data_IF_492835902154
#
_entry.id   IF_492835902154
#
_cell.length_a   1.000
_cell.length_b   1.000
_cell.length_c   1.000
_cell.angle_alpha   90.00
_cell.angle_beta   90.00
_cell.angle_gamma   90.00
#
_symmetry.space_group_name_H-M   'P 1'
#
loop_
_entity.id
_entity.type
_entity.pdbx_description
1 polymer ?
#
# COMPACT_ATOMS: atom_id res chain seq x y z
N UNK A 1 -1.79 -1.31 12.53
CA UNK A 1 -1.57 -0.43 11.56
C UNK A 1 -1.77 1.16 11.63
N UNK A 2 -2.52 1.45 12.61
CA UNK A 2 -3.10 3.39 12.89
C UNK A 2 -1.50 3.55 13.27
N UNK A 3 -0.91 2.68 13.84
CA UNK A 3 0.43 3.48 14.51
C UNK A 3 0.96 3.75 13.40
N UNK A 4 1.64 2.46 12.67
CA UNK A 4 2.31 2.63 11.63
C UNK A 4 1.95 3.91 10.24
N UNK A 5 0.64 4.08 10.35
CA UNK A 5 0.48 5.00 9.17
C UNK A 5 0.82 6.66 9.77
N UNK A 6 0.44 6.81 10.84
CA UNK A 6 0.58 8.32 11.94
C UNK A 6 2.23 8.23 11.56
N UNK A 7 3.28 7.29 11.52
CA UNK A 7 4.07 7.35 11.85
C UNK A 7 4.90 7.97 10.52
N UNK A 8 4.09 7.62 9.57
CA UNK A 8 3.99 8.31 7.85
C UNK A 8 3.37 9.89 7.98
N UNK A 9 2.13 9.94 8.63
CA UNK A 9 1.39 10.84 8.23
C UNK A 9 1.72 12.08 9.06
N UNK A 10 2.26 11.83 10.57
CA UNK A 10 2.05 13.07 11.25
C UNK A 10 0.65 13.12 11.75
N UNK A 11 0.51 13.77 12.14
CA UNK A 11 -1.06 14.94 12.52
C UNK A 11 -1.64 15.18 11.25
N UNK A 12 -1.31 14.87 9.84
CA UNK A 12 -1.46 15.06 8.81
C UNK A 12 -3.07 14.12 8.62
N UNK A 13 -4.25 15.25 7.56
CA UNK A 13 -5.53 14.53 7.82
C UNK A 13 -5.25 13.79 6.37
N UNK A 14 -5.50 12.44 5.89
CA UNK A 14 -5.82 11.60 5.32
C UNK A 14 -6.75 11.71 3.97
N UNK A 15 -6.80 11.80 3.15
CA UNK A 15 -8.18 12.09 2.31
C UNK A 15 -8.29 10.78 1.69
N UNK A 16 -9.21 10.20 0.71
CA UNK A 16 -9.69 9.24 0.37
C UNK A 16 -9.53 9.76 -0.73
N UNK A 17 -9.53 8.78 -1.96
CA UNK A 17 -9.34 8.88 -3.47
C UNK A 17 -7.73 8.95 -3.85
N UNK A 18 -7.70 9.26 -5.10
CA UNK A 18 -6.75 9.19 -5.83
C UNK A 18 -5.85 7.91 -5.92
N UNK A 19 -6.21 7.04 -4.78
CA UNK A 19 -5.19 5.97 -5.16
C UNK A 19 -5.92 4.70 -5.46
N UNK A 20 -5.33 4.21 -6.20
CA UNK A 20 -6.12 2.67 -6.72
C UNK A 20 -5.15 1.63 -6.16
N UNK A 21 -5.45 0.90 -5.31
CA UNK A 21 -5.15 -0.72 -5.34
C UNK A 21 -5.89 -1.80 -5.42
N UNK A 22 -4.78 -2.48 -6.62
CA UNK A 22 -4.99 -3.43 -7.26
C UNK A 22 -4.54 -4.92 -6.73
N UNK A 23 -5.44 -5.54 -6.11
CA UNK A 23 -5.04 -6.59 -5.44
C UNK A 23 -6.26 -7.37 -4.81
N UNK A 24 -5.75 -9.01 -5.52
CA UNK A 24 -6.95 -10.06 -5.68
C UNK A 24 -7.30 -10.28 -4.14
N UNK A 25 -9.27 -9.76 -4.50
CA UNK A 25 -9.91 -9.80 -3.25
C UNK A 25 -9.77 -10.84 -2.69
N UNK A 26 -9.98 -12.25 -3.01
CA UNK A 26 -9.69 -13.56 -2.63
C UNK A 26 -8.13 -14.29 -3.47
N UNK A 27 -7.60 -15.03 -1.95
CA UNK A 27 -6.34 -15.30 -2.49
C UNK A 27 -6.16 -16.78 -2.00
N UNK A 28 -5.79 -17.34 -2.63
CA UNK A 28 -5.74 -18.85 -1.96
C UNK A 28 -4.74 -19.16 -1.37
N UNK A 29 -3.48 -18.62 -1.68
CA UNK A 29 -2.19 -18.51 -1.45
C UNK A 29 -1.21 -17.38 -0.69
N UNK A 30 -1.48 -17.14 0.94
CA UNK A 30 -0.92 -15.93 1.17
C UNK A 30 0.64 -15.48 1.27
N UNK A 31 1.81 -16.39 0.73
CA UNK A 31 2.85 -16.32 0.66
C UNK A 31 3.76 -15.51 -0.88
N UNK A 32 2.69 -15.43 -2.01
CA UNK A 32 3.23 -14.29 -2.81
C UNK A 32 1.84 -13.75 -3.33
N UNK A 33 1.41 -12.74 -3.10
CA UNK A 33 -0.10 -11.84 -3.67
C UNK A 33 0.74 -10.76 -4.35
N UNK A 34 0.58 -10.81 -5.79
CA UNK A 34 0.59 -9.67 -6.56
C UNK A 34 -0.22 -8.44 -6.29
N UNK A 35 0.70 -7.55 -5.80
CA UNK A 35 -0.41 -6.16 -5.71
C UNK A 35 0.40 -5.25 -7.01
N UNK A 36 -0.28 -3.91 -7.31
CA UNK A 36 -0.14 -2.75 -7.85
C UNK A 36 -0.60 -1.28 -6.88
N UNK A 37 -0.21 -0.96 -6.90
CA UNK A 37 -0.49 0.50 -6.48
C UNK A 37 -0.38 1.43 -7.54
N UNK A 38 -1.52 2.53 -7.76
CA UNK A 38 -1.61 3.33 -8.94
C UNK A 38 -2.05 5.28 -8.37
N UNK A 39 -1.54 5.77 -8.41
CA UNK A 39 -2.00 7.51 -8.21
C UNK A 39 -2.38 8.14 -9.30
N UNK A 40 -3.63 9.05 -9.33
CA UNK A 40 -4.07 9.75 -10.55
C UNK A 40 -2.74 11.04 -10.04
N UNK A 41 -2.17 11.50 -10.69
CA UNK A 41 -1.04 12.43 -11.01
C UNK A 41 0.02 12.14 -12.42
N UNK A 42 -0.10 14.01 -12.64
CA UNK A 42 0.34 14.03 -14.22
C UNK A 42 2.10 13.78 -13.74
N UNK A 43 2.18 13.46 -13.03
CA UNK A 43 3.72 13.48 -12.72
C UNK A 43 4.96 14.40 -13.00
N UNK A 44 4.40 15.53 -13.26
CA UNK A 44 5.55 17.13 -13.69
C UNK A 44 5.99 17.42 -12.37
N UNK A 45 6.93 18.31 -12.53
CA UNK A 45 8.15 18.83 -11.72
C UNK A 45 7.15 20.07 -10.42
N UNK A 46 5.87 19.90 -10.87
CA UNK A 46 5.07 21.02 -10.17
C UNK A 46 3.82 19.97 -9.18
N UNK A 47 3.46 18.71 -9.80
CA UNK A 47 3.06 17.86 -9.59
C UNK A 47 3.20 16.44 -9.60
N UNK A 48 3.31 16.06 -8.30
CA UNK A 48 4.05 14.08 -8.85
C UNK A 48 3.86 13.60 -7.06
N UNK A 49 4.01 12.68 -7.39
CA UNK A 49 3.95 11.60 -5.72
C UNK A 49 5.19 11.55 -5.85
N UNK A 50 4.99 12.09 -3.95
CA UNK A 50 6.62 11.80 -3.62
C UNK A 50 7.03 10.17 -3.03
N UNK A 51 5.86 9.38 -2.39
CA UNK A 51 6.09 8.27 -2.09
C UNK A 51 4.44 7.33 -2.31
N UNK A 52 4.84 6.71 -2.08
CA UNK A 52 3.59 5.58 -1.81
C UNK A 52 3.92 4.42 -0.40
N UNK A 53 3.19 4.41 0.44
CA UNK A 53 3.13 3.37 1.68
C UNK A 53 2.24 2.45 1.77
N UNK A 54 2.28 1.51 2.08
CA UNK A 54 1.54 0.25 2.22
C UNK A 54 1.33 -0.36 3.52
N UNK A 55 0.40 -0.64 3.73
CA UNK A 55 0.24 -1.04 5.52
C UNK A 55 -0.75 -2.44 5.37
N UNK A 56 -0.42 -3.13 6.62
CA UNK A 56 -1.66 -4.37 6.40
C UNK A 56 -1.81 -4.17 8.26
N UNK A 57 -3.32 -5.14 8.58
CA UNK A 57 -3.16 -4.89 9.70
C UNK A 57 -3.09 -5.94 10.71
N UNK A 58 -2.83 -6.91 10.21
CA UNK A 58 -2.43 -8.24 10.71
C UNK A 58 -1.13 -9.18 10.87
N UNK A 59 -0.28 -8.78 9.37
CA UNK A 59 1.18 -9.29 9.64
C UNK A 59 1.95 -8.73 10.62
N UNK A 60 3.04 -9.28 11.02
CA UNK A 60 4.00 -8.72 12.55
C UNK A 60 4.17 -7.47 11.87
N UNK A 61 4.54 -7.21 10.86
CA UNK A 61 5.25 -6.13 10.82
C UNK A 61 4.03 -5.36 9.77
N UNK A 62 3.75 -4.09 10.32
CA UNK A 62 2.45 -3.09 9.89
C UNK A 62 2.80 -2.65 8.44
N UNK A 63 4.00 -2.48 8.56
CA UNK A 63 4.17 -2.23 6.74
C UNK A 63 4.79 -2.34 5.79
N UNK A 64 3.90 -2.80 4.74
CA UNK A 64 4.43 -3.70 3.81
C UNK A 64 5.58 -3.21 2.80
N UNK A 65 5.90 -2.02 2.56
CA UNK A 65 6.89 -1.87 1.86
C UNK A 65 6.26 0.41 1.72
N UNK A 66 7.28 1.07 1.34
CA UNK A 66 7.41 2.03 1.04
C UNK A 66 8.11 2.57 -0.20
N UNK A 67 7.50 3.08 -0.75
CA UNK A 67 7.77 3.76 -2.62
C UNK A 67 8.41 4.69 -2.68
N UNK A 68 9.65 5.42 -3.45
CA UNK A 68 9.71 6.81 -2.91
C UNK A 68 10.15 7.13 -4.58
N UNK A 69 9.00 8.27 -5.10
CA UNK A 69 8.98 8.45 -6.37
C UNK A 69 9.57 10.05 -6.56
N UNK A 70 9.52 10.55 -7.85
CA UNK A 70 9.87 12.16 -8.36
C UNK A 70 9.00 11.92 -9.52
N UNK A 71 9.06 13.54 -9.83
CA UNK A 71 8.48 13.88 -11.40
C UNK A 71 8.95 12.88 -12.66
N UNK A 72 10.57 12.78 -12.51
CA UNK A 72 11.09 12.13 -13.39
C UNK A 72 10.51 10.30 -13.65
N UNK A 73 9.54 9.70 -12.62
CA UNK A 73 9.20 8.88 -12.84
C UNK A 73 7.87 8.51 -13.74
N UNK A 74 7.59 9.53 -14.49
CA UNK A 74 6.57 9.39 -15.26
C UNK A 74 5.24 9.00 -15.08
N UNK A 75 5.19 7.74 -14.19
CA UNK A 75 4.02 7.24 -13.93
C UNK A 75 4.13 6.90 -12.23
N UNK A 76 2.66 7.05 -11.71
CA UNK A 76 2.78 6.81 -10.07
C UNK A 76 2.06 5.20 -10.04
N UNK A 77 3.03 4.78 -9.90
CA UNK A 77 2.84 2.92 -9.86
C UNK A 77 3.84 2.10 -9.74
N UNK A 78 3.68 1.38 -8.55
CA UNK A 78 4.51 0.11 -8.45
C UNK A 78 3.59 -0.94 -8.33
N UNK A 79 4.42 -2.46 -8.95
CA UNK A 79 3.81 -3.25 -8.77
C UNK A 79 4.62 -3.98 -8.22
N UNK A 80 4.60 -4.93 -6.95
CA UNK A 80 4.99 -5.84 -6.24
C UNK A 80 4.57 -6.71 -5.87
N UNK A 81 4.78 -7.89 -5.09
CA UNK A 81 3.99 -9.57 -4.18
C UNK A 81 4.42 -8.55 -2.62
N UNK A 82 3.32 -8.93 -2.16
CA UNK A 82 3.55 -9.13 -0.71
C UNK A 82 2.68 -10.73 -0.19
N UNK A 83 3.33 -10.61 1.10
CA UNK A 83 2.78 -11.37 2.40
C UNK A 83 1.57 -11.56 2.99
N UNK A 84 0.96 -12.06 3.24
CA UNK A 84 -0.28 -11.55 3.63
C UNK A 84 -0.65 -13.05 4.59
N UNK A 85 -0.14 -12.68 6.01
CA UNK A 85 -0.31 -14.04 7.46
C UNK A 85 -1.92 -14.32 7.44
N UNK A 86 -2.46 -13.72 7.04
CA UNK A 86 -3.88 -13.85 7.48
C UNK A 86 -5.14 -12.69 6.44
N UNK A 87 -6.53 -13.35 6.33
CA UNK A 87 -7.02 -12.14 5.63
C UNK A 87 -7.52 -10.96 6.07
N UNK A 88 -7.05 -9.98 6.10
CA UNK A 88 -7.39 -8.79 6.72
C UNK A 88 -7.23 -7.41 5.50
N UNK A 89 -7.09 -5.85 6.16
CA UNK A 89 -7.45 -5.09 5.06
C UNK A 89 -5.86 -4.53 4.99
N UNK A 90 -5.75 -4.23 3.91
CA UNK A 90 -4.35 -3.68 2.94
C UNK A 90 -4.83 -1.62 2.79
N UNK A 91 -4.26 -1.14 3.47
CA UNK A 91 -4.41 0.58 3.00
C UNK A 91 -2.80 0.95 2.66
N UNK A 92 -2.93 1.63 1.19
CA UNK A 92 -2.39 2.20 0.18
C UNK A 92 -2.15 3.83 0.49
N UNK A 93 -1.48 4.65 1.03
CA UNK A 93 -1.00 5.54 0.90
C UNK A 93 -0.57 6.53 -0.07
N UNK A 94 -0.66 7.25 -0.26
CA UNK A 94 0.06 8.22 -1.38
C UNK A 94 0.59 9.86 -0.94
N UNK A 95 1.89 10.34 -0.74
CA UNK A 95 1.96 11.40 -0.46
C UNK A 95 2.67 12.07 -1.56
N UNK A 96 2.20 13.45 -2.06
CA UNK A 96 1.94 14.56 -2.82
C UNK A 96 2.86 15.49 -2.80
N UNK A 97 3.21 16.41 -3.75
CA UNK A 97 3.94 17.26 -3.72
C UNK A 97 3.69 18.36 -3.34
N UNK A 98 2.05 18.48 -2.82
CA UNK A 98 1.54 19.67 -2.31
C UNK A 98 1.39 19.02 -1.15
N UNK A 99 2.15 18.48 -0.37
CA UNK A 99 1.88 18.33 1.15
C UNK A 99 1.22 17.22 1.38
N UNK A 100 -0.14 16.80 0.89
CA UNK A 100 -1.21 16.08 0.80
C UNK A 100 -1.10 14.39 0.93
N UNK A 101 -1.78 14.02 1.82
CA UNK A 101 -2.18 12.39 1.57
C UNK A 101 -3.30 11.97 1.08
N UNK A 102 -3.42 11.05 0.78
CA UNK A 102 -4.34 10.69 0.15
C UNK A 102 -4.56 8.70 0.50
N UNK A 103 -5.47 7.98 0.60
CA UNK A 103 -5.57 6.53 0.42
C UNK A 103 -6.47 5.43 0.18
N UNK A 104 -6.27 4.94 -0.14
CA UNK A 104 -7.52 3.81 -0.28
C UNK A 104 -7.24 2.38 0.54
N UNK A 105 -7.91 1.72 0.45
CA UNK A 105 -8.20 0.65 1.87
C UNK A 105 -8.46 -0.94 0.75
N UNK A 106 -8.39 -1.80 1.14
CA UNK A 106 -8.97 -3.05 0.23
C UNK A 106 -9.09 -3.97 1.35
N UNK A 107 -10.09 -4.99 1.28
CA UNK A 107 -10.10 -6.13 1.64
C UNK A 107 -9.93 -6.86 1.22
N UNK A 108 -8.85 -8.17 1.45
CA UNK A 108 -8.04 -9.26 1.35
C UNK A 108 -8.47 -10.84 2.15
N UNK A 109 -9.34 -11.71 1.52
CA UNK A 109 -9.50 -12.63 2.05
C UNK A 109 -8.39 -13.88 1.53
N UNK A 110 -7.84 -14.42 2.49
CA UNK A 110 -6.77 -15.67 2.11
C UNK A 110 -7.15 -16.90 3.13
N UNK A 111 -7.32 -17.83 2.00
CA UNK A 111 -7.85 -19.34 2.11
C UNK A 111 -6.76 -19.99 3.55
N UNK A 112 -5.51 -19.70 2.51
CA UNK A 112 -4.17 -20.32 2.58
C UNK A 112 -3.56 -19.42 3.28
N UNK A 113 -3.07 -19.45 4.54
CA UNK A 113 -2.31 -18.29 4.91
C UNK A 113 -0.47 -18.07 4.87
N UNK A 114 0.16 -16.81 5.23
CA UNK A 114 1.53 -17.31 4.37
C UNK A 114 2.13 -18.25 5.76
N UNK A 115 2.60 -19.12 5.76
CA UNK A 115 3.22 -20.07 6.62
C UNK A 115 4.68 -19.59 7.10
N UNK A 116 5.10 -19.05 8.33
CA UNK A 116 6.28 -19.01 8.16
C UNK A 116 7.02 -19.90 9.21
N UNK A 117 5.98 -21.16 9.44
CA UNK A 117 7.11 -22.46 9.80
C UNK A 117 6.46 -23.28 8.64
N UNK A 118 6.72 -23.83 9.12
CA UNK A 118 5.91 -24.88 8.71
C UNK A 118 5.23 -26.11 8.59
N UNK A 119 4.79 -25.91 8.69
CA UNK A 119 4.31 -26.69 8.47
C UNK A 119 4.06 -28.16 8.31
N UNK A 120 4.29 -28.59 8.24
CA UNK A 120 4.49 -29.19 8.10
C UNK A 120 4.80 -30.27 8.22
#
# INVERSE_FOLDING_TARGET
MAAAIRAVVGGATVQIGKVKLDIPPLVENGNSVPMTVSVASPMTANDYVKSIHVFNEKNPQPNLGNFYLGPRAGRAQVSTRVRLADSQKITAIAHLSDGSFWSVTAEVVVTLAACTEEVI
#
